data_IF_804323526069
#
_entry.id   IF_804323526069
#
_cell.length_a   1.000
_cell.length_b   1.000
_cell.length_c   1.000
_cell.angle_alpha   90.00
_cell.angle_beta   90.00
_cell.angle_gamma   90.00
#
_symmetry.space_group_name_H-M   'P 1'
#
loop_
_entity.id
_entity.type
_entity.pdbx_description
1 polymer ?
#
# COMPACT_ATOMS: atom_id res chain seq x y z
N UNK A 1 -8.61 13.05 5.67
CA UNK A 1 -9.27 13.65 5.44
C UNK A 1 -9.39 15.52 6.59
N UNK A 2 -8.41 16.05 6.42
CA UNK A 2 -8.14 17.78 7.10
C UNK A 2 -9.14 18.54 6.97
N UNK A 3 -9.44 18.62 5.13
CA UNK A 3 -9.91 19.42 4.11
C UNK A 3 -11.39 19.69 4.59
N UNK A 4 -11.33 18.65 4.59
CA UNK A 4 -13.34 17.88 4.60
C UNK A 4 -14.08 18.16 6.12
N UNK A 5 -12.53 18.17 7.12
CA UNK A 5 -13.14 18.45 8.23
C UNK A 5 -13.19 20.39 8.78
N UNK A 6 -12.33 20.88 7.83
CA UNK A 6 -12.29 22.44 8.14
C UNK A 6 -13.06 22.76 7.41
N UNK A 7 -13.43 22.30 6.00
CA UNK A 7 -14.85 22.74 5.01
C UNK A 7 -15.93 23.10 6.50
N UNK A 8 -15.98 21.25 6.73
CA UNK A 8 -17.16 20.69 7.65
C UNK A 8 -17.36 22.32 8.60
N UNK A 9 -16.05 22.62 9.25
CA UNK A 9 -16.30 23.60 10.62
C UNK A 9 -16.50 24.80 9.81
N UNK A 10 -16.49 25.80 8.84
CA UNK A 10 -16.43 26.70 8.06
C UNK A 10 -17.90 26.89 7.74
N UNK A 11 -18.07 26.03 7.68
CA UNK A 11 -20.01 26.08 7.01
C UNK A 11 -20.89 25.20 7.40
N UNK A 12 -20.76 24.38 8.96
CA UNK A 12 -21.54 23.65 9.21
C UNK A 12 -23.11 24.43 9.37
N UNK A 13 -22.94 25.21 9.52
CA UNK A 13 -24.66 25.99 9.61
C UNK A 13 -25.13 25.79 7.94
N UNK A 14 -24.62 25.28 6.77
CA UNK A 14 -25.03 25.46 5.74
C UNK A 14 -25.65 23.82 5.17
N UNK A 15 -24.63 23.18 5.88
CA UNK A 15 -24.06 21.54 5.31
C UNK A 15 -24.50 20.38 6.22
N UNK A 16 -24.71 20.97 7.68
CA UNK A 16 -24.71 19.48 8.85
C UNK A 16 -25.76 18.93 8.33
N UNK A 17 -26.91 19.11 7.99
CA UNK A 17 -28.12 18.10 7.55
C UNK A 17 -28.08 17.50 6.30
N UNK A 18 -27.36 17.89 5.57
CA UNK A 18 -26.97 17.18 4.26
C UNK A 18 -25.48 16.17 4.85
N UNK A 19 -24.75 16.42 5.25
CA UNK A 19 -23.64 15.98 5.90
C UNK A 19 -24.03 14.48 6.69
N UNK A 20 -25.10 15.07 7.44
CA UNK A 20 -25.43 13.68 8.33
C UNK A 20 -26.17 12.61 7.77
N UNK A 21 -26.79 13.01 6.88
CA UNK A 21 -27.83 12.32 5.43
C UNK A 21 -26.98 11.46 4.66
N UNK A 22 -26.10 12.09 4.41
CA UNK A 22 -24.92 11.68 3.71
C UNK A 22 -23.54 10.44 4.33
N UNK A 23 -23.56 10.82 5.44
CA UNK A 23 -22.98 9.92 6.75
C UNK A 23 -23.54 8.36 6.65
N UNK A 24 -25.07 8.64 7.01
CA UNK A 24 -25.99 7.63 7.29
C UNK A 24 -26.16 6.58 5.89
N UNK A 25 -26.31 7.72 4.77
CA UNK A 25 -26.59 6.48 3.45
C UNK A 25 -25.16 6.12 2.80
N UNK A 26 -24.04 6.34 3.25
CA UNK A 26 -23.14 5.72 3.25
C UNK A 26 -22.51 4.36 4.33
N UNK A 27 -23.62 5.14 5.26
CA UNK A 27 -23.33 3.92 6.27
C UNK A 27 -24.13 2.38 5.89
N UNK A 28 -25.09 2.51 5.28
CA UNK A 28 -25.89 1.21 4.87
C UNK A 28 -24.83 0.28 3.92
N UNK A 29 -25.25 -0.93 4.45
CA UNK A 29 -24.63 -2.13 4.37
C UNK A 29 -24.75 -2.25 2.46
N UNK A 30 -23.49 -2.09 1.74
CA UNK A 30 -23.97 -2.38 0.13
C UNK A 30 -24.37 -3.57 0.21
N UNK A 31 -25.48 -3.78 -0.55
CA UNK A 31 -25.98 -4.47 -1.23
C UNK A 31 -25.51 -4.67 -2.95
N UNK A 32 -24.46 -5.75 -3.55
CA UNK A 32 -24.46 -5.38 -4.79
C UNK A 32 -25.80 -5.91 -5.56
N UNK A 33 -25.70 -5.16 -6.39
CA UNK A 33 -27.01 -5.34 -7.81
C UNK A 33 -26.15 -7.08 -8.79
N UNK A 34 -27.34 -7.41 -9.09
CA UNK A 34 -27.19 -8.40 -10.14
C UNK A 34 -26.05 -7.62 -11.13
N UNK A 35 -26.08 -7.24 -11.46
CA UNK A 35 -24.95 -6.71 -12.82
C UNK A 35 -23.83 -6.32 -11.96
N UNK A 36 -23.47 -5.62 -11.22
CA UNK A 36 -21.95 -5.85 -10.39
C UNK A 36 -21.73 -6.92 -9.64
N UNK A 37 -22.41 -8.16 -9.37
CA UNK A 37 -22.08 -9.31 -9.25
C UNK A 37 -21.49 -9.54 -10.50
N UNK A 38 -22.22 -10.00 -11.71
CA UNK A 38 -21.88 -9.84 -13.55
C UNK A 38 -20.27 -9.24 -13.49
N UNK A 39 -20.40 -8.36 -13.14
CA UNK A 39 -19.22 -7.41 -13.67
C UNK A 39 -17.97 -7.26 -12.56
N UNK A 40 -18.29 -8.60 -11.27
CA UNK A 40 -17.14 -8.42 -10.49
C UNK A 40 -16.48 -9.24 -11.29
N UNK A 41 -17.15 -10.90 -11.12
CA UNK A 41 -16.83 -11.95 -11.97
C UNK A 41 -16.22 -11.81 -13.25
N UNK A 42 -16.60 -10.89 -14.15
CA UNK A 42 -15.83 -10.94 -14.94
C UNK A 42 -14.38 -10.38 -15.03
N UNK A 43 -14.90 -9.32 -13.72
CA UNK A 43 -13.15 -8.79 -13.75
C UNK A 43 -12.08 -9.78 -12.85
N UNK A 44 -12.81 -10.57 -12.16
CA UNK A 44 -12.03 -11.77 -11.33
C UNK A 44 -11.56 -12.59 -12.65
N UNK A 45 -12.58 -13.08 -13.48
CA UNK A 45 -11.83 -13.79 -14.70
C UNK A 45 -10.79 -12.88 -15.21
N UNK A 46 -10.89 -12.09 -16.03
CA UNK A 46 -9.97 -10.78 -16.82
C UNK A 46 -8.78 -11.04 -16.32
N UNK A 47 -8.55 -10.57 -14.83
CA UNK A 47 -7.52 -10.80 -13.93
C UNK A 47 -7.06 -12.01 -13.73
N UNK A 48 -7.44 -13.15 -13.62
CA UNK A 48 -6.81 -14.86 -13.50
C UNK A 48 -6.04 -14.46 -15.06
N UNK A 49 -6.79 -14.41 -16.41
CA UNK A 49 -6.39 -14.39 -17.52
C UNK A 49 -4.94 -13.73 -17.37
N UNK A 50 -4.92 -12.16 -16.77
CA UNK A 50 -3.86 -11.93 -17.23
C UNK A 50 -2.54 -12.56 -16.05
N UNK A 51 -2.93 -12.83 -15.12
CA UNK A 51 -2.20 -13.67 -14.23
C UNK A 51 -1.60 -14.78 -14.66
N UNK A 52 -2.69 -15.40 -15.17
CA UNK A 52 -1.81 -16.77 -16.60
C UNK A 52 -1.35 -16.25 -17.11
N UNK A 53 -0.42 -15.21 -18.16
CA UNK A 53 0.07 -14.57 -19.46
C UNK A 53 0.99 -14.35 -18.74
N UNK A 54 1.30 -13.38 -16.96
CA UNK A 54 2.26 -12.91 -16.07
C UNK A 54 3.06 -14.29 -15.92
N UNK A 55 2.31 -15.29 -15.62
CA UNK A 55 3.14 -16.74 -14.88
C UNK A 55 3.46 -17.34 -15.97
N UNK A 56 3.31 -17.38 -17.41
CA UNK A 56 3.82 -17.53 -18.45
C UNK A 56 5.18 -17.10 -18.93
N UNK A 57 5.23 -15.44 -18.79
CA UNK A 57 6.15 -14.94 -19.04
C UNK A 57 7.70 -15.24 -17.98
N UNK A 58 6.69 -15.06 -16.72
CA UNK A 58 7.65 -15.32 -15.62
C UNK A 58 8.32 -17.22 -15.22
N UNK A 59 7.42 -17.95 -15.99
CA UNK A 59 7.66 -19.35 -16.05
C UNK A 59 8.92 -19.83 -17.32
N UNK A 60 9.13 -18.59 -18.23
CA UNK A 60 10.04 -18.81 -19.82
C UNK A 60 11.39 -18.95 -18.81
N UNK A 61 12.26 -19.26 -19.57
CA UNK A 61 13.68 -19.21 -19.38
C UNK A 61 14.31 -17.97 -19.39
N UNK A 62 14.46 -17.20 -18.82
CA UNK A 62 15.49 -15.51 -19.03
C UNK A 62 15.87 -15.59 -19.92
N UNK A 63 16.46 -14.72 -20.64
CA UNK A 63 17.45 -14.86 -21.41
C UNK A 63 18.47 -14.54 -20.80
N UNK A 64 19.62 -15.56 -21.22
CA UNK A 64 20.65 -15.68 -20.72
C UNK A 64 21.58 -14.32 -20.49
N UNK A 65 21.40 -13.89 -19.24
CA UNK A 65 21.91 -12.75 -18.53
C UNK A 65 23.61 -13.29 -19.18
N UNK A 66 23.60 -11.88 -19.53
CA UNK A 66 24.95 -11.66 -20.44
C UNK A 66 25.95 -12.09 -19.14
N UNK A 67 26.98 -13.26 -19.47
CA UNK A 67 27.80 -13.55 -18.43
C UNK A 67 29.05 -12.02 -18.12
N UNK A 68 28.83 -11.50 -18.45
CA UNK A 68 29.50 -10.11 -18.04
C UNK A 68 29.18 -9.60 -17.13
N UNK A 69 30.26 -9.02 -16.31
CA UNK A 69 30.06 -8.45 -14.93
C UNK A 69 29.23 -6.53 -15.39
N UNK A 70 28.15 -6.21 -14.82
CA UNK A 70 28.10 -4.40 -15.10
C UNK A 70 29.04 -4.04 -14.45
N UNK A 71 29.75 -2.67 -15.46
CA UNK A 71 30.48 -1.58 -15.54
C UNK A 71 29.85 -0.69 -14.41
N UNK A 72 28.54 -0.69 -13.95
CA UNK A 72 28.21 0.11 -13.30
C UNK A 72 26.54 -0.80 -12.82
N UNK A 73 26.49 -0.99 -11.34
CA UNK A 73 25.63 -1.01 -10.52
C UNK A 73 25.01 -0.16 -9.43
N UNK A 74 23.79 0.51 -10.14
CA UNK A 74 22.92 0.89 -9.24
C UNK A 74 21.26 0.83 -8.82
N UNK A 75 21.13 1.34 -7.44
CA UNK A 75 20.05 0.29 -6.37
C UNK A 75 19.32 2.08 -6.58
N UNK A 76 18.26 1.73 -7.17
CA UNK A 76 16.94 2.81 -7.17
C UNK A 76 15.72 2.63 -6.55
N UNK A 77 14.97 3.16 -6.01
CA UNK A 77 13.41 3.01 -5.55
C UNK A 77 12.91 1.97 -6.22
N UNK A 78 11.95 1.10 -6.09
CA UNK A 78 10.98 0.45 -6.85
C UNK A 78 9.52 1.55 -7.47
N UNK A 79 9.74 2.52 -7.04
CA UNK A 79 8.93 3.40 -7.46
C UNK A 79 9.08 3.68 -8.89
N UNK A 80 7.61 3.65 -9.52
CA UNK A 80 7.36 3.89 -11.08
C UNK A 80 7.91 5.43 -11.18
N UNK A 81 8.12 6.48 -9.94
CA UNK A 81 8.74 7.79 -10.74
C UNK A 81 10.24 7.66 -10.95
N UNK A 82 10.98 6.57 -9.67
CA UNK A 82 12.61 6.19 -10.96
C UNK A 82 12.85 5.49 -12.14
N UNK A 83 11.72 5.06 -12.53
CA UNK A 83 11.47 4.17 -13.76
C UNK A 83 12.53 5.28 -14.91
N UNK A 84 12.49 6.38 -15.41
CA UNK A 84 12.53 7.08 -15.93
C UNK A 84 14.32 7.61 -16.54
N UNK A 85 14.85 7.48 -15.00
CA UNK A 85 16.23 7.72 -14.37
C UNK A 85 17.12 6.32 -14.85
N UNK A 86 16.21 5.16 -14.11
CA UNK A 86 16.60 3.91 -14.83
C UNK A 86 17.28 3.96 -15.86
N UNK A 87 15.62 3.62 -16.93
CA UNK A 87 15.74 3.25 -18.74
C UNK A 87 16.66 4.13 -19.00
N UNK A 88 16.59 5.50 -18.66
CA UNK A 88 17.40 6.23 -19.27
C UNK A 88 19.08 6.05 -18.89
N UNK A 89 19.60 5.45 -17.73
CA UNK A 89 21.00 4.97 -17.70
C UNK A 89 21.18 4.17 -18.37
N UNK A 90 20.25 2.64 -18.33
CA UNK A 90 20.32 1.50 -18.78
C UNK A 90 20.40 1.50 -20.35
N UNK A 91 19.99 2.79 -20.95
CA UNK A 91 20.13 2.91 -22.57
C UNK A 91 21.11 3.41 -23.46
N UNK A 92 22.18 4.55 -21.80
CA UNK A 92 23.35 4.89 -22.20
C UNK A 92 24.39 3.49 -22.67
N UNK A 93 24.37 2.70 -21.79
CA UNK A 93 25.35 1.60 -21.95
C UNK A 93 24.63 0.23 -21.48
N UNK A 94 24.59 -0.68 -22.37
CA UNK A 94 24.31 -1.93 -22.04
C UNK A 94 24.96 -2.82 -20.84
N UNK A 95 25.89 -2.53 -20.31
CA UNK A 95 26.96 -2.51 -18.62
C UNK A 95 26.38 -1.83 -18.20
N UNK A 96 25.22 -0.85 -17.61
CA UNK A 96 25.16 0.11 -16.74
C UNK A 96 23.62 -1.04 -16.65
N UNK A 97 23.45 -1.19 -15.19
CA UNK A 97 22.15 -2.38 -14.33
C UNK A 97 21.80 -1.69 -13.36
N UNK A 98 20.39 -1.25 -12.83
CA UNK A 98 19.40 -1.06 -12.22
C UNK A 98 18.92 -1.56 -11.55
N UNK A 99 19.07 -1.54 -10.00
CA UNK A 99 18.41 -2.38 -9.32
C UNK A 99 17.21 -1.97 -8.39
N UNK A 100 15.82 -2.29 -8.10
CA UNK A 100 14.92 -1.77 -7.76
C UNK A 100 14.86 -2.04 -6.35
N UNK A 101 14.87 -1.27 -5.35
CA UNK A 101 14.91 -1.40 -3.97
C UNK A 101 13.73 -0.88 -3.23
N UNK A 102 12.96 -1.36 -2.15
CA UNK A 102 11.84 -0.46 -1.03
C UNK A 102 12.78 0.60 -0.33
N UNK A 103 12.58 1.72 -1.29
CA UNK A 103 12.99 3.35 -0.63
C UNK A 103 11.54 3.37 0.24
N UNK A 104 12.54 3.94 1.29
CA UNK A 104 11.31 4.80 2.67
C UNK A 104 11.88 5.85 2.37
N UNK A 105 11.01 6.87 2.73
CA UNK A 105 10.47 8.52 2.93
C UNK A 105 11.91 8.84 4.54
N UNK A 106 13.29 8.12 4.62
CA UNK A 106 13.84 8.51 5.83
C UNK A 106 13.32 7.88 6.99
N UNK A 107 12.38 7.23 7.22
CA UNK A 107 11.70 6.86 8.25
C UNK A 107 11.34 5.97 9.02
N UNK A 108 12.22 5.27 9.42
CA UNK A 108 12.10 4.02 10.13
C UNK A 108 11.17 3.80 11.10
N UNK A 109 9.82 3.16 10.57
CA UNK A 109 9.08 3.34 11.64
C UNK A 109 8.14 2.08 11.67
N UNK A 110 7.99 1.56 13.10
CA UNK A 110 7.01 0.80 13.91
C UNK A 110 5.74 1.15 14.02
N UNK A 111 4.72 0.23 13.43
CA UNK A 111 2.99 0.67 13.81
C UNK A 111 2.35 -0.68 15.02
N UNK A 112 2.23 -0.15 15.97
CA UNK A 112 1.42 -1.21 16.74
C UNK A 112 -0.11 -0.69 16.67
N UNK A 113 -1.02 -1.74 15.24
CA UNK A 113 -2.50 -1.13 15.42
C UNK A 113 -3.08 -1.93 16.94
N UNK A 114 -4.15 -0.95 16.42
CA UNK A 114 -5.29 -1.43 18.19
C UNK A 114 -5.17 -2.97 18.21
N UNK A 115 -5.55 -3.78 19.43
CA UNK A 115 -5.56 -5.12 19.13
C UNK A 115 -4.03 -6.30 18.68
N UNK A 116 -3.12 -5.51 18.54
CA UNK A 116 -1.89 -6.09 18.13
C UNK A 116 -0.76 -5.71 18.97
N UNK A 117 -0.12 -7.00 19.35
CA UNK A 117 1.33 -6.74 20.43
C UNK A 117 2.58 -7.01 19.57
N UNK A 118 1.86 -7.36 18.21
CA UNK A 118 3.25 -7.47 17.17
C UNK A 118 3.37 -6.22 16.31
N UNK A 119 4.29 -5.13 16.51
CA UNK A 119 4.58 -3.69 15.65
C UNK A 119 4.95 -4.46 13.94
N UNK A 120 3.47 -3.43 13.53
CA UNK A 120 3.91 -3.93 11.84
C UNK A 120 5.27 -3.39 11.45
N UNK A 121 6.44 -4.10 10.90
CA UNK A 121 7.73 -3.01 10.48
C UNK A 121 7.27 -2.63 9.19
N UNK A 122 6.75 -0.87 9.54
CA UNK A 122 6.82 -0.35 7.80
C UNK A 122 8.30 0.80 7.60
N UNK A 123 9.31 -0.09 7.26
CA UNK A 123 10.72 0.06 7.19
C UNK A 123 11.32 -0.58 6.25
N UNK A 124 12.37 -0.43 6.04
CA UNK A 124 13.45 -1.80 5.12
C UNK A 124 13.41 -2.58 5.81
N UNK A 125 13.54 -3.74 5.10
CA UNK A 125 13.99 -4.91 5.66
C UNK A 125 15.23 -4.96 6.15
N UNK A 126 16.04 -4.51 5.84
CA UNK A 126 17.82 -4.15 6.56
C UNK A 126 18.26 -3.06 7.61
N UNK A 127 16.88 -2.94 8.13
CA UNK A 127 17.12 -1.29 9.30
C UNK A 127 16.35 -2.14 10.65
N UNK A 128 16.56 -1.33 11.26
CA UNK A 128 15.99 -1.32 12.57
C UNK A 128 14.99 0.03 12.77
N UNK A 129 13.43 -0.38 13.37
CA UNK A 129 12.65 0.85 13.99
C UNK A 129 13.24 1.54 14.49
N UNK A 130 13.26 2.72 14.26
CA UNK A 130 13.47 4.12 14.93
C UNK A 130 12.55 4.96 15.51
N UNK A 131 11.40 4.84 14.66
CA UNK A 131 10.45 5.66 15.42
C UNK A 131 9.16 4.59 15.40
N UNK A 132 8.33 4.69 16.40
CA UNK A 132 7.40 3.53 17.27
C UNK A 132 5.77 4.39 17.35
N UNK A 133 5.02 4.47 16.43
CA UNK A 133 3.78 4.43 16.45
C UNK A 133 2.74 3.73 16.92
N UNK A 134 1.12 3.82 17.38
CA UNK A 134 0.45 3.46 17.79
C UNK A 134 -1.11 3.68 17.26
N UNK A 135 -1.80 2.99 16.94
CA UNK A 135 -3.37 3.65 16.94
C UNK A 135 -4.19 3.73 18.60
N UNK A 136 -4.39 4.97 18.42
CA UNK A 136 -4.81 5.33 19.59
C UNK A 136 -4.39 5.65 20.81
N UNK A 137 -4.77 6.41 21.30
CA UNK A 137 -3.99 7.36 22.71
C UNK A 137 -4.06 6.60 23.81
N UNK A 138 -3.11 7.33 25.23
CA UNK A 138 -3.04 6.99 26.49
C UNK A 138 -4.75 6.54 26.88
N UNK A 139 -5.50 7.07 26.72
CA UNK A 139 -7.05 7.14 27.10
C UNK A 139 -7.53 5.56 26.55
N UNK A 140 -7.22 4.69 25.34
CA UNK A 140 -7.73 3.94 25.02
C UNK A 140 -6.93 2.96 25.10
N UNK A 141 -5.52 2.40 26.03
CA UNK A 141 -5.03 1.00 26.67
C UNK A 141 -6.11 0.27 26.91
N UNK A 142 -7.06 0.75 27.80
CA UNK A 142 -7.96 -0.90 28.29
C UNK A 142 -8.47 -1.12 26.97
N UNK A 143 -9.27 -0.48 26.07
CA UNK A 143 -10.00 -1.10 24.89
C UNK A 143 -9.09 -1.52 23.95
N UNK A 144 -7.50 -1.46 23.81
CA UNK A 144 -6.70 -1.81 22.83
C UNK A 144 -6.58 -3.83 23.89
N UNK A 145 -6.15 -3.19 24.99
CA UNK A 145 -5.81 -4.49 26.03
C UNK A 145 -7.24 -5.63 25.79
N UNK A 146 -8.71 -5.34 26.19
CA UNK A 146 -9.80 -5.83 25.77
C UNK A 146 -9.79 -6.52 24.46
N UNK A 147 -9.40 -5.49 23.47
CA UNK A 147 -9.39 -5.97 21.84
C UNK A 147 -8.12 -7.10 21.71
N UNK A 148 -7.04 -7.22 22.19
CA UNK A 148 -6.19 -8.30 22.42
C UNK A 148 -6.76 -9.13 23.05
N UNK A 149 -7.43 -9.31 24.64
CA UNK A 149 -8.11 -11.00 24.36
C UNK A 149 -8.73 -11.56 24.35
N UNK A 150 -9.49 -10.60 23.43
CA UNK A 150 -10.83 -11.55 22.23
C UNK A 150 -10.55 -11.87 21.48
N UNK A 151 -9.44 -11.37 20.79
CA UNK A 151 -8.61 -12.15 19.42
C UNK A 151 -7.92 -13.31 19.30
N UNK A 152 -7.65 -13.39 20.57
CA UNK A 152 -6.95 -14.80 21.54
C UNK A 152 -7.93 -15.93 21.84
N UNK A 153 -8.77 -15.77 21.68
CA UNK A 153 -10.23 -17.03 21.95
C UNK A 153 -10.25 -17.40 20.97
#
# INVERSE_FOLDING_TARGET
MLWEQALFACHETLVADQWAAVITAHAEPVVPTKDQMIDAILQEAAEHAAQRDIAAVLAADGAPTSAMAPRLQMAFCIDVRSEVFRRALESVDPQIRTLGFAGFFGFTASHHQLGSEVGDRRLPVLLNPGLTTRAGGASDLPADLARRLDVRV
#
